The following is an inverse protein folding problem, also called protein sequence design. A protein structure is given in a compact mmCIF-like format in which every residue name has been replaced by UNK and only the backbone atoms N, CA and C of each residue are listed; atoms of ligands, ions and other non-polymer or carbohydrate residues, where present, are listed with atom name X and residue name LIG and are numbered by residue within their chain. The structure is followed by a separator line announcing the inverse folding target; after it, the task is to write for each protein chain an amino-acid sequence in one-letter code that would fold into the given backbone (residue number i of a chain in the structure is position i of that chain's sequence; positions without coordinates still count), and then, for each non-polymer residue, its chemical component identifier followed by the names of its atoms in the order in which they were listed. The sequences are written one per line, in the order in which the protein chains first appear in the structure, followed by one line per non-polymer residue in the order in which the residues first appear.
data_IF_540486147244
#
_entry.id   IF_540486147244
#
_cell.length_a   1.000
_cell.length_b   1.000
_cell.length_c   1.000
_cell.angle_alpha   90.00
_cell.angle_beta   90.00
_cell.angle_gamma   90.00
#
_symmetry.space_group_name_H-M   'P 1'
#
loop_
_entity.id
_entity.type
_entity.pdbx_description
1 polymer ?
#
# COMPACT_ATOMS: atom_id res chain seq x y z
N UNK A 1 -13.64 9.09 21.94
CA UNK A 1 -13.96 10.02 20.69
C UNK A 1 -14.56 8.98 19.45
N UNK A 2 -15.24 9.41 18.60
CA UNK A 2 -15.56 9.04 17.62
C UNK A 2 -14.46 9.41 16.28
N UNK A 3 -14.06 8.55 15.11
CA UNK A 3 -13.50 9.09 13.96
C UNK A 3 -13.85 10.49 13.45
N UNK A 4 -15.31 10.18 13.47
CA UNK A 4 -15.73 11.64 13.21
C UNK A 4 -15.81 12.77 13.59
N UNK A 5 -15.54 13.16 15.07
CA UNK A 5 -15.37 14.32 16.12
C UNK A 5 -13.78 14.74 15.95
N UNK A 6 -13.02 13.92 14.93
CA UNK A 6 -11.50 14.12 14.77
C UNK A 6 -11.34 15.42 13.27
N UNK A 7 -10.71 16.26 13.29
CA UNK A 7 -10.77 17.17 12.16
C UNK A 7 -10.39 16.35 11.06
N UNK A 8 -10.80 16.55 9.63
CA UNK A 8 -10.21 16.08 8.42
C UNK A 8 -8.53 15.96 8.47
N UNK A 9 -7.62 17.16 8.91
CA UNK A 9 -6.28 17.19 8.78
C UNK A 9 -5.94 16.27 9.63
N UNK A 10 -6.54 15.98 10.88
CA UNK A 10 -5.88 15.25 12.24
C UNK A 10 -6.29 13.83 11.54
N UNK A 11 -7.19 13.69 10.87
CA UNK A 11 -7.60 12.52 10.40
C UNK A 11 -6.41 11.71 9.12
N UNK A 12 -6.20 12.49 8.23
CA UNK A 12 -4.92 12.24 7.13
C UNK A 12 -3.53 12.45 8.17
N UNK A 13 -3.17 13.13 8.84
CA UNK A 13 -1.78 12.75 9.50
C UNK A 13 -1.73 11.24 10.10
N UNK A 14 -2.87 10.70 10.79
CA UNK A 14 -2.82 9.75 11.40
C UNK A 14 -2.94 8.54 10.44
N UNK A 15 -3.34 9.05 9.20
CA UNK A 15 -3.45 7.45 8.14
C UNK A 15 -2.15 7.72 7.43
N UNK A 16 -1.27 8.93 7.56
CA UNK A 16 -0.05 9.06 6.76
C UNK A 16 1.09 8.30 7.92
N UNK A 17 0.81 8.46 8.55
CA UNK A 17 1.74 7.77 9.62
C UNK A 17 1.69 6.84 9.61
N UNK A 18 0.51 5.92 9.45
CA UNK A 18 0.16 4.68 9.85
C UNK A 18 0.91 4.07 8.25
N UNK A 19 0.60 4.73 6.72
CA UNK A 19 0.80 4.13 5.78
C UNK A 19 2.19 3.82 5.90
N UNK A 20 2.70 5.10 6.42
CA UNK A 20 4.61 5.25 6.66
C UNK A 20 5.23 3.49 7.39
N UNK A 21 4.43 2.97 8.20
CA UNK A 21 4.98 2.25 8.92
C UNK A 21 4.62 0.73 8.08
N UNK A 22 3.70 0.64 7.39
CA UNK A 22 3.26 -0.13 6.70
C UNK A 22 4.20 -1.01 5.89
N UNK A 23 4.64 -0.08 4.82
CA UNK A 23 5.46 -0.77 4.13
C UNK A 23 7.13 -0.91 4.40
N UNK A 24 7.67 0.14 5.53
CA UNK A 24 8.71 0.22 5.63
C UNK A 24 8.80 -0.03 7.34
N UNK A 25 10.62 -0.38 7.44
CA UNK A 25 10.96 -0.18 8.64
C UNK A 25 11.41 0.77 9.17
N UNK A 26 11.41 2.17 8.17
CA UNK A 26 12.29 3.20 8.22
C UNK A 26 11.66 4.08 9.24
N UNK A 27 12.18 4.24 10.47
CA UNK A 27 11.48 5.65 11.30
C UNK A 27 10.74 6.59 10.99
N UNK A 28 9.45 6.69 10.88
CA UNK A 28 7.94 8.40 10.30
C UNK A 28 9.17 9.37 11.19
N UNK A 29 9.24 10.24 10.47
CA UNK A 29 9.78 11.42 10.92
C UNK A 29 9.37 12.57 10.49
N UNK A 30 9.02 14.10 10.73
CA UNK A 30 8.30 15.28 10.40
C UNK A 30 8.70 15.21 8.48
N UNK A 31 9.95 15.09 8.15
CA UNK A 31 10.45 15.00 6.98
C UNK A 31 9.82 14.09 6.08
N UNK A 32 9.86 12.80 6.29
CA UNK A 32 8.86 11.64 5.71
C UNK A 32 7.30 12.34 5.30
N UNK A 33 7.09 12.58 6.74
CA UNK A 33 5.25 13.15 7.12
C UNK A 33 5.15 14.47 5.43
N UNK A 34 6.15 14.93 5.42
CA UNK A 34 6.12 16.53 4.88
C UNK A 34 6.35 16.23 3.00
N UNK A 35 6.89 15.23 2.62
CA UNK A 35 7.54 14.72 1.45
C UNK A 35 6.26 13.89 1.32
N UNK A 36 5.79 12.95 1.75
CA UNK A 36 4.08 12.11 1.97
C UNK A 36 2.99 13.37 1.55
N UNK A 37 3.16 13.85 2.44
CA UNK A 37 1.74 15.08 2.45
C UNK A 37 1.59 16.47 0.98
N UNK A 38 2.91 16.41 1.04
CA UNK A 38 3.61 17.61 -0.33
C UNK A 38 3.34 18.89 0.95
N UNK A 39 3.50 18.96 2.27
CA UNK A 39 2.89 20.06 3.05
C UNK A 39 4.28 20.40 3.56
N UNK A 40 4.05 21.63 3.95
CA UNK A 40 5.80 22.81 4.32
C UNK A 40 6.18 22.03 5.82
N UNK A 41 7.03 21.89 6.24
CA UNK A 41 7.80 21.56 7.76
C UNK A 41 7.06 22.26 8.56
N UNK A 42 6.79 23.49 8.36
CA UNK A 42 6.13 24.30 10.21
C UNK A 42 4.69 23.45 9.87
N UNK A 43 3.92 23.57 9.21
CA UNK A 43 2.55 23.20 8.91
C UNK A 43 2.50 21.58 9.78
N UNK A 44 3.70 20.52 8.97
CA UNK A 44 4.07 19.07 9.80
C UNK A 44 3.97 19.35 11.08
N UNK A 45 5.40 20.61 11.49
CA UNK A 45 5.40 20.23 12.86
C UNK A 45 4.38 20.77 13.91
N UNK A 46 3.39 21.79 13.70
CA UNK A 46 2.27 22.56 14.26
C UNK A 46 1.57 21.23 14.64
N UNK A 47 1.11 20.23 13.36
CA UNK A 47 0.10 18.96 13.15
C UNK A 47 0.67 18.10 14.10
N UNK A 48 1.93 17.96 14.11
CA UNK A 48 2.97 16.86 14.97
C UNK A 48 2.19 17.55 16.97
N UNK A 49 2.94 18.45 16.74
CA UNK A 49 2.84 18.58 18.63
C UNK A 49 0.99 19.05 18.86
N UNK A 50 0.08 19.44 17.71
CA UNK A 50 -1.35 18.80 17.83
C UNK A 50 -1.76 17.70 18.16
N UNK A 51 -1.24 16.96 17.32
CA UNK A 51 -1.40 15.26 18.06
C UNK A 51 -0.99 14.70 18.72
N UNK A 52 0.02 15.44 19.38
CA UNK A 52 1.02 15.11 20.41
C UNK A 52 0.18 15.20 21.65
N UNK A 53 -0.47 17.16 21.79
CA UNK A 53 -1.26 17.21 23.07
C UNK A 53 -2.50 16.57 22.87
N UNK A 54 -2.86 15.98 22.05
CA UNK A 54 -4.07 15.11 21.77
C UNK A 54 -4.12 13.48 22.49
N UNK A 55 -2.62 13.11 22.55
CA UNK A 55 -2.42 12.10 23.17
C UNK A 55 -2.72 11.12 21.74
N UNK A 56 -2.54 11.67 20.32
CA UNK A 56 -2.68 10.91 19.39
C UNK A 56 -1.66 10.03 18.85
N UNK A 57 -0.31 11.01 19.24
CA UNK A 57 1.41 10.51 18.70
C UNK A 57 2.32 10.71 19.71
N UNK A 58 2.98 10.24 20.06
CA UNK A 58 4.71 10.12 20.76
C UNK A 58 5.52 10.37 19.86
N UNK A 59 6.54 11.11 20.80
CA UNK A 59 7.57 10.78 19.93
C UNK A 59 9.09 10.37 20.73
N UNK A 60 9.40 9.52 19.14
CA UNK A 60 10.15 8.63 20.07
C UNK A 60 11.70 8.88 19.75
N UNK A 61 12.64 7.87 20.55
CA UNK A 61 14.45 8.44 19.82
C UNK A 61 14.40 8.75 18.57
N UNK A 62 15.66 9.75 18.50
CA UNK A 62 16.15 10.20 17.60
C UNK A 62 15.11 11.09 16.53
N UNK A 63 14.06 11.65 16.81
CA UNK A 63 12.86 12.55 15.93
C UNK A 63 11.95 11.92 15.50
N UNK A 64 11.69 10.48 15.63
CA UNK A 64 11.03 9.73 14.81
C UNK A 64 9.21 10.23 15.75
N UNK A 65 8.49 9.61 14.82
CA UNK A 65 6.91 9.98 15.72
C UNK A 65 5.99 8.23 15.48
N UNK A 66 5.35 8.26 16.65
CA UNK A 66 4.80 7.06 16.57
C UNK A 66 3.41 7.17 16.84
N UNK A 67 2.29 6.54 16.15
CA UNK A 67 0.89 6.33 16.96
C UNK A 67 0.97 5.52 18.44
N UNK A 68 -0.23 6.20 19.16
CA UNK A 68 -0.55 5.98 20.49
C UNK A 68 -1.68 4.43 20.07
N UNK A 69 -1.76 3.93 20.94
CA UNK A 69 -2.81 3.14 20.61
C UNK A 69 -4.10 3.68 20.26
N UNK A 70 -4.31 4.74 20.42
CA UNK A 70 -5.77 5.64 20.13
C UNK A 70 -5.44 6.01 18.95
N UNK A 71 -4.60 6.57 18.35
CA UNK A 71 -3.70 7.30 17.03
C UNK A 71 -3.82 5.85 16.16
N UNK A 72 -3.79 4.58 16.73
CA UNK A 72 -3.47 4.05 16.04
C UNK A 72 -4.93 3.31 15.40
N UNK A 73 -5.69 2.99 16.49
CA UNK A 73 -7.43 2.71 16.52
C UNK A 73 -7.68 3.96 15.09
N UNK A 74 -7.55 5.24 15.45
CA UNK A 74 -8.53 6.00 14.42
C UNK A 74 -7.45 5.97 12.77
N UNK A 75 -6.04 5.87 12.95
CA UNK A 75 -5.14 5.49 11.59
C UNK A 75 -5.89 4.22 10.81
N UNK A 76 -5.82 3.16 11.45
CA UNK A 76 -6.37 1.76 11.35
C UNK A 76 -8.07 1.72 10.52
N UNK A 77 -8.65 2.72 11.40
CA UNK A 77 -10.40 2.96 10.81
C UNK A 77 -10.24 3.92 9.31
N UNK A 78 -9.39 5.07 9.87
CA UNK A 78 -9.58 5.44 8.08
C UNK A 78 -8.77 4.47 7.03
N UNK A 79 -7.82 3.80 7.07
CA UNK A 79 -7.25 3.13 5.89
C UNK A 79 -8.22 2.05 5.52
N UNK A 80 -9.63 1.41 6.76
CA UNK A 80 -10.54 0.75 6.28
C UNK A 80 -11.50 1.41 5.07
N UNK A 81 -11.75 2.54 6.01
CA UNK A 81 -12.75 3.01 4.97
C UNK A 81 -12.56 3.36 3.28
N UNK A 82 -11.12 4.33 3.40
CA UNK A 82 -9.88 4.24 2.16
C UNK A 82 -10.08 2.92 1.48
N UNK A 83 -9.80 1.79 1.87
CA UNK A 83 -9.42 0.13 1.03
C UNK A 83 -11.17 -0.31 0.77
N UNK A 84 -11.75 0.21 1.74
CA UNK A 84 -13.61 -0.44 0.83
C UNK A 84 -13.75 0.63 0.13
N UNK A 85 -13.83 1.90 -0.16
CA UNK A 85 -14.44 3.06 -0.61
C UNK A 85 -13.41 2.60 -2.56
N UNK A 86 -12.78 2.12 -2.27
CA UNK A 86 -11.83 1.90 -3.61
C UNK A 86 -12.02 0.77 -4.10
N UNK A 87 -12.23 -0.44 -3.24
CA UNK A 87 -13.10 -1.67 -3.77
C UNK A 87 -14.60 -1.63 -4.64
N UNK A 88 -15.02 -1.09 -3.87
CA UNK A 88 -16.70 -0.46 -4.37
C UNK A 88 -16.78 0.33 -5.40
N UNK A 89 -15.37 1.53 -5.59
CA UNK A 89 -15.67 1.76 -7.08
C UNK A 89 -14.79 1.45 -8.02
N UNK A 90 -14.08 0.77 -7.95
CA UNK A 90 -13.51 -0.43 -8.78
C UNK A 90 -14.20 -1.27 -9.00
N UNK A 91 -15.18 -1.81 -8.44
CA UNK A 91 -16.03 -3.51 -8.44
C UNK A 91 -16.82 -3.03 -8.73
N UNK A 92 -17.52 -2.26 -8.68
CA UNK A 92 -18.83 -2.17 -8.58
C UNK A 92 -19.38 -0.59 -9.49
N UNK A 93 -18.53 0.65 -9.35
CA UNK A 93 -18.61 2.05 -10.41
C UNK A 93 -17.50 1.66 -11.77
N UNK A 94 -16.57 0.70 -11.68
CA UNK A 94 -15.89 0.88 -12.49
C UNK A 94 -14.57 1.66 -12.90
N UNK A 95 -14.59 1.78 -11.76
CA UNK A 95 -13.26 3.18 -11.76
C UNK A 95 -12.24 2.23 -11.94
N UNK A 96 -11.19 2.99 -12.76
CA UNK A 96 -9.49 2.48 -13.04
C UNK A 96 -8.67 2.86 -11.80
N UNK A 97 -7.82 1.75 -11.37
CA UNK A 97 -6.81 1.86 -10.95
C UNK A 97 -6.13 3.02 -10.65
N UNK A 98 -6.10 3.47 -11.58
CA UNK A 98 -5.10 5.39 -11.38
C UNK A 98 -6.53 6.13 -11.25
N UNK A 99 -7.76 5.93 -11.16
CA UNK A 99 -8.81 7.12 -11.01
C UNK A 99 -8.83 7.16 -9.63
N UNK A 100 -9.10 5.88 -8.75
CA UNK A 100 -10.07 5.41 -7.60
C UNK A 100 -9.03 6.10 -6.11
N UNK A 101 -8.16 6.68 -6.12
CA UNK A 101 -7.22 7.07 -5.22
C UNK A 101 -7.86 8.55 -4.71
N UNK A 102 -7.69 9.11 -5.72
CA UNK A 102 -8.21 10.82 -5.43
C UNK A 102 -9.74 10.88 -5.31
N UNK A 103 -10.83 9.68 -5.38
CA UNK A 103 -12.12 9.91 -5.05
C UNK A 103 -12.70 9.46 -4.10
N UNK A 104 -11.73 7.90 -3.66
CA UNK A 104 -11.79 7.68 -2.01
C UNK A 104 -11.06 8.32 -1.23
N UNK A 105 -9.92 9.57 -1.41
CA UNK A 105 -9.69 10.65 -0.19
C UNK A 105 -10.15 11.71 -0.19
N UNK A 106 -11.30 12.01 -1.17
CA UNK A 106 -12.69 12.80 -1.07
C UNK A 106 -13.84 12.13 -0.11
N UNK A 107 -14.00 11.00 -0.54
CA UNK A 107 -15.19 10.43 0.25
C UNK A 107 -15.37 10.06 1.34
N UNK A 108 -13.83 9.48 1.61
CA UNK A 108 -13.35 8.57 3.24
C UNK A 108 -13.74 9.92 4.74
N UNK A 109 -13.50 10.83 4.51
CA UNK A 109 -13.93 11.81 5.75
C UNK A 109 -15.41 12.42 5.71
N UNK A 110 -16.39 12.34 4.67
CA UNK A 110 -17.55 12.19 4.98
C UNK A 110 -18.42 10.97 5.05
N UNK A 111 -17.97 9.58 5.20
CA UNK A 111 -18.80 8.70 5.23
C UNK A 111 -19.36 8.29 7.14
N UNK A 112 -20.24 8.29 7.24
CA UNK A 112 -20.35 7.30 8.28
C UNK A 112 -20.19 6.25 8.72
N UNK A 113 -19.86 5.71 10.06
CA UNK A 113 -19.44 3.97 10.23
C UNK A 113 -20.21 3.32 9.89
N UNK A 114 -21.61 3.53 9.86
CA UNK A 114 -22.91 2.88 9.37
C UNK A 114 -23.16 2.27 8.05
N UNK A 115 -22.58 3.42 7.12
CA UNK A 115 -22.44 3.55 5.89
C UNK A 115 -20.78 2.49 5.11
N UNK A 116 -19.95 2.88 6.15
CA UNK A 116 -18.60 1.88 5.99
C UNK A 116 -19.14 -0.12 6.41
N UNK A 117 -19.60 -0.05 7.41
CA UNK A 117 -20.39 -1.20 7.86
C UNK A 117 -21.09 -1.91 6.38
N UNK A 118 -22.37 -1.28 6.25
CA UNK A 118 -23.21 -1.61 4.84
C UNK A 118 -22.29 -2.08 3.62
N UNK A 119 -21.06 -1.02 3.51
CA UNK A 119 -20.15 -1.53 2.42
C UNK A 119 -19.22 -2.66 2.57
N UNK A 120 -19.07 -3.01 3.28
CA UNK A 120 -18.24 -3.78 3.76
C UNK A 120 -19.05 -5.51 3.66
N UNK A 121 -20.58 -4.92 4.09
CA UNK A 121 -20.89 -6.38 3.95
C UNK A 121 -21.51 -6.15 2.25
N UNK A 122 -21.68 -5.35 1.86
CA UNK A 122 -22.15 -5.50 0.32
C UNK A 122 -21.01 -5.95 -1.01
N UNK A 123 -20.06 -6.04 -0.24
CA UNK A 123 -18.67 -5.87 -0.86
C UNK A 123 -18.28 -7.89 -0.60
N UNK A 124 -18.59 -8.53 0.18
CA UNK A 124 -18.74 -9.56 0.93
C UNK A 124 -17.47 -9.59 1.71
N UNK A 125 -17.21 -8.75 2.64
CA UNK A 125 -16.01 -8.66 3.43
C UNK A 125 -14.32 -8.91 2.69
N UNK A 126 -14.13 -8.10 1.81
CA UNK A 126 -12.92 -8.10 1.14
C UNK A 126 -11.48 -7.97 2.10
N UNK A 127 -10.86 -8.75 1.98
CA UNK A 127 -9.29 -9.00 2.66
C UNK A 127 -8.32 -7.85 2.17
N UNK A 128 -8.99 -7.58 0.91
CA UNK A 128 -7.46 -6.77 0.27
C UNK A 128 -8.64 -5.93 -0.91
N UNK A 129 -7.97 -4.54 -1.24
CA UNK A 129 -8.37 -3.59 -1.98
C UNK A 129 -7.63 -4.31 -3.29
N UNK A 130 -8.08 -3.21 -4.55
CA UNK A 130 -7.88 -3.16 -5.78
C UNK A 130 -6.74 -3.51 -5.96
N UNK A 131 -5.65 -2.89 -5.22
CA UNK A 131 -4.09 -2.57 -5.64
C UNK A 131 -3.53 -3.73 -4.41
N UNK A 132 -3.94 -4.55 -3.81
CA UNK A 132 -3.71 -5.83 -2.96
C UNK A 132 -3.49 -5.14 -1.11
N UNK A 133 -3.60 -4.15 -1.27
CA UNK A 133 -3.77 -3.82 0.21
C UNK A 133 -4.42 -4.35 1.67
N UNK A 134 -3.89 -5.07 2.29
CA UNK A 134 -4.64 -5.76 3.16
C UNK A 134 -6.12 -4.76 4.06
N UNK A 135 -7.16 -5.06 3.78
CA UNK A 135 -8.31 -4.29 3.99
C UNK A 135 -8.62 -4.68 5.97
N UNK A 136 -8.19 -3.45 6.80
CA UNK A 136 -8.06 -3.95 8.22
C UNK A 136 -9.86 -3.93 8.10
N UNK A 137 -9.86 -5.35 9.31
CA UNK A 137 -11.17 -5.82 10.01
C UNK A 137 -12.06 -4.81 11.06
N UNK A 138 -13.18 -5.18 10.71
CA UNK A 138 -13.86 -4.30 11.90
C UNK A 138 -13.06 -3.86 13.36
N UNK A 139 -12.62 -4.73 14.03
CA UNK A 139 -12.03 -4.86 14.96
C UNK A 139 -10.69 -4.38 15.31
N UNK A 140 -10.05 -3.84 14.24
CA UNK A 140 -9.03 -2.93 13.82
C UNK A 140 -7.88 -4.01 13.78
N UNK A 141 -7.99 -5.61 13.31
CA UNK A 141 -7.04 -6.46 13.02
C UNK A 141 -6.85 -5.86 11.31
N UNK A 142 -5.62 -6.28 11.25
CA UNK A 142 -4.94 -5.86 9.89
C UNK A 142 -4.12 -7.34 9.61
N UNK A 143 -4.23 -8.04 8.60
CA UNK A 143 -3.18 -8.84 8.12
C UNK A 143 -2.15 -9.04 7.95
N UNK A 144 -1.02 -9.48 7.98
CA UNK A 144 0.03 -9.10 7.48
C UNK A 144 0.12 -10.15 6.05
N UNK A 145 0.84 -8.91 5.50
CA UNK A 145 1.25 -9.25 4.17
C UNK A 145 2.56 -10.43 3.81
N UNK A 146 2.51 -11.55 3.43
CA UNK A 146 4.63 -12.16 3.19
C UNK A 146 4.58 -11.46 2.13
N UNK A 147 5.03 -10.66 1.71
CA UNK A 147 5.36 -9.92 0.74
C UNK A 147 6.67 -9.24 0.39
N UNK A 148 7.49 -8.18 -0.31
CA UNK A 148 8.95 -7.98 -0.44
C UNK A 148 8.45 -7.19 -1.77
N UNK A 149 8.82 -6.41 -1.56
CA UNK A 149 9.22 -4.93 -2.77
C UNK A 149 10.33 -6.12 -4.10
N UNK A 150 9.91 -6.22 -5.45
CA UNK A 150 10.53 -7.17 -5.99
C UNK A 150 12.24 -6.27 -6.40
N UNK A 151 12.58 -5.63 -6.06
CA UNK A 151 13.84 -4.88 -6.01
C UNK A 151 14.55 -5.65 -4.65
N UNK A 152 13.93 -5.99 -3.74
CA UNK A 152 14.48 -6.29 -2.60
C UNK A 152 14.94 -7.78 -2.41
N UNK A 153 13.69 -8.75 -3.32
CA UNK A 153 13.40 -10.01 -3.86
C UNK A 153 14.39 -10.23 -4.31
N UNK A 154 14.50 -9.57 -5.75
CA UNK A 154 15.60 -9.78 -6.67
C UNK A 154 17.18 -9.61 -6.36
N UNK A 155 17.28 -8.40 -5.03
CA UNK A 155 18.79 -8.00 -4.19
C UNK A 155 19.05 -9.50 -3.75
N UNK A 156 18.50 -10.11 -3.09
CA UNK A 156 18.44 -11.53 -2.17
C UNK A 156 18.57 -12.89 -3.11
N UNK A 157 18.45 -12.55 -4.77
CA UNK A 157 18.37 -13.39 -5.42
C UNK A 157 20.19 -13.96 -5.59
N UNK A 158 20.47 -15.67 -5.32
CA UNK A 158 21.64 -16.23 -5.34
C UNK A 158 22.71 -15.94 -6.64
N UNK A 159 23.53 -15.24 -6.68
CA UNK A 159 24.29 -15.09 -8.01
C UNK A 159 24.63 -16.51 -8.46
N UNK A 160 23.72 -16.10 -10.00
CA UNK A 160 23.76 -17.49 -11.16
C UNK A 160 22.25 -18.18 -11.43
N UNK A 161 21.26 -17.47 -10.57
CA UNK A 161 19.57 -17.98 -10.65
C UNK A 161 19.18 -17.33 -11.76
N UNK A 162 19.04 -17.90 -12.37
CA UNK A 162 18.95 -17.50 -13.99
C UNK A 162 17.38 -17.07 -14.65
N UNK A 163 16.30 -17.36 -13.53
CA UNK A 163 15.20 -16.70 -13.20
C UNK A 163 14.85 -17.19 -12.07
N UNK A 164 13.47 -15.81 -11.62
CA UNK A 164 12.83 -16.00 -10.16
C UNK A 164 11.63 -15.63 -10.83
N UNK A 165 10.70 -16.86 -10.32
CA UNK A 165 8.98 -16.70 -10.38
C UNK A 165 8.36 -16.21 -9.32
N UNK A 166 7.35 -15.08 -9.14
CA UNK A 166 7.18 -14.74 -8.24
C UNK A 166 5.69 -14.61 -8.05
N UNK A 167 4.34 -13.90 -7.33
CA UNK A 167 3.26 -13.57 -7.74
C UNK A 167 2.99 -12.22 -6.67
N UNK A 168 2.18 -11.46 -8.03
CA UNK A 168 2.40 -10.14 -7.76
C UNK A 168 1.04 -10.14 -6.11
N UNK A 169 1.30 -9.47 -5.40
CA UNK A 169 0.76 -9.22 -4.12
C UNK A 169 -0.27 -8.09 -4.13
N UNK A 170 0.99 -7.14 -3.98
CA UNK A 170 0.31 -5.65 -4.14
C UNK A 170 1.34 -4.62 -4.93
N UNK A 171 0.60 -3.43 -5.20
CA UNK A 171 1.14 -2.65 -5.98
C UNK A 171 1.08 -1.16 -5.25
N UNK A 172 2.05 -0.46 -5.54
CA UNK A 172 2.14 1.06 -4.77
C UNK A 172 0.89 1.72 -5.66
N UNK A 173 -0.07 2.29 -4.81
CA UNK A 173 -0.78 3.26 -5.76
C UNK A 173 -0.64 4.57 -5.67
N UNK A 174 0.80 4.62 -5.62
CA UNK A 174 1.50 6.70 -5.00
C UNK A 174 1.89 7.08 -6.63
N UNK A 175 1.76 6.50 -7.75
CA UNK A 175 1.84 7.17 -8.90
C UNK A 175 0.60 6.15 -9.60
N UNK A 176 -0.07 7.11 -10.59
CA UNK A 176 -1.09 6.88 -10.66
C UNK A 176 -0.68 6.36 -12.51
N UNK A 177 0.91 7.06 -12.78
CA UNK A 177 0.78 6.96 -14.45
C UNK A 177 1.76 5.45 -14.37
N UNK A 178 2.39 5.10 -13.34
CA UNK A 178 3.08 3.70 -13.21
C UNK A 178 1.70 3.09 -12.86
N UNK A 179 0.62 3.19 -12.30
CA UNK A 179 -0.48 2.21 -12.03
C UNK A 179 -0.99 1.79 -13.10
N UNK A 180 -1.24 2.87 -14.18
CA UNK A 180 -1.70 2.63 -15.78
C UNK A 180 -0.56 2.23 -16.01
N UNK A 181 0.86 2.12 -16.47
CA UNK A 181 1.91 1.65 -17.29
C UNK A 181 1.33 0.03 -16.99
N UNK A 182 1.38 -0.46 -15.20
CA UNK A 182 1.32 -1.74 -15.06
C UNK A 182 -0.15 -2.37 -15.65
N UNK A 183 -1.23 -1.79 -15.38
CA UNK A 183 -2.37 -2.26 -16.00
C UNK A 183 -2.44 -2.65 -17.84
N UNK A 184 -1.64 -2.08 -18.01
CA UNK A 184 -1.51 -1.90 -19.89
C UNK A 184 -0.45 -2.93 -20.69
N UNK A 185 0.59 -3.66 -19.39
CA UNK A 185 1.31 -4.66 -19.33
C UNK A 185 0.75 -6.01 -18.99
N UNK A 186 -0.16 -5.63 -18.05
CA UNK A 186 -0.74 -6.97 -17.35
C UNK A 186 -0.41 -7.80 -16.20
N UNK A 187 0.57 -6.24 -16.04
CA UNK A 187 0.88 -6.50 -14.42
C UNK A 187 0.31 -6.18 -13.57
N UNK A 188 -0.82 -7.17 -12.91
CA UNK A 188 -1.88 -6.82 -11.99
C UNK A 188 -1.64 -7.47 -11.09
N UNK A 189 -2.58 -7.18 -9.78
CA UNK A 189 -2.61 -8.52 -8.27
C UNK A 189 -2.71 -9.68 -8.88
N UNK A 190 -2.37 -10.66 -8.26
CA UNK A 190 -1.93 -12.19 -8.13
C UNK A 190 -1.56 -12.34 -9.83
N UNK A 191 -1.24 -11.41 -11.14
CA UNK A 191 -0.13 -11.94 -12.00
C UNK A 191 1.34 -13.01 -10.86
N UNK A 192 0.85 -14.21 -12.01
CA UNK A 192 2.50 -14.42 -11.84
C UNK A 192 3.81 -14.03 -12.70
N UNK A 193 4.71 -13.87 -12.58
CA UNK A 193 5.83 -12.86 -13.11
C UNK A 193 7.34 -14.10 -13.19
N UNK A 194 7.58 -13.67 -14.05
CA UNK A 194 9.26 -14.33 -14.43
C UNK A 194 10.22 -13.04 -14.69
N UNK A 195 10.53 -12.88 -13.46
CA UNK A 195 12.06 -12.27 -13.23
C UNK A 195 13.39 -12.41 -13.85
N UNK A 196 13.70 -11.68 -14.85
CA UNK A 196 15.45 -12.02 -14.89
C UNK A 196 16.33 -10.50 -15.16
N UNK A 197 17.45 -10.84 -14.68
CA UNK A 197 18.59 -9.64 -14.94
C UNK A 197 18.32 -9.14 -16.45
N UNK A 198 18.40 -7.51 -16.53
CA UNK A 198 18.06 -7.24 -17.56
C UNK A 198 19.48 -7.24 -18.11
N UNK A 199 19.16 -5.94 -19.27
CA UNK A 199 20.64 -6.03 -20.14
C UNK A 199 22.01 -5.65 -19.44
N UNK A 200 23.46 -6.25 -19.83
CA UNK A 200 24.68 -5.69 -18.89
C UNK A 200 24.69 -4.33 -19.21
N UNK A 201 25.21 -3.55 -17.24
CA UNK A 201 24.95 -2.21 -17.26
C UNK A 201 23.92 -1.41 -16.96
N UNK A 202 22.76 -2.26 -17.20
CA UNK A 202 21.23 -1.78 -16.97
C UNK A 202 20.79 -1.92 -15.49
N UNK A 203 20.46 -0.96 -15.18
CA UNK A 203 19.34 -1.21 -13.70
C UNK A 203 18.22 -1.88 -13.38
N UNK A 204 18.03 -2.04 -14.65
CA UNK A 204 16.18 -2.71 -15.18
C UNK A 204 16.18 -3.58 -14.96
N UNK A 205 15.45 -4.50 -14.24
CA UNK A 205 14.90 -6.26 -14.53
C UNK A 205 13.94 -6.28 -15.65
N UNK A 206 14.13 -7.35 -16.34
CA UNK A 206 13.16 -7.76 -17.23
C UNK A 206 12.24 -9.02 -16.64
N UNK A 207 10.92 -8.19 -17.16
CA UNK A 207 9.65 -9.08 -16.79
C UNK A 207 8.84 -9.45 -17.45
N UNK A 208 8.86 -10.86 -17.48
CA UNK A 208 7.12 -11.52 -18.09
C UNK A 208 6.59 -11.91 -17.15
N UNK A 209 4.92 -11.51 -17.61
CA UNK A 209 3.89 -12.10 -17.12
C UNK A 209 3.60 -13.26 -18.10
N UNK A 210 3.15 -14.16 -16.70
CA UNK A 210 2.99 -15.48 -17.92
C UNK A 210 1.96 -15.45 -18.38
N UNK A 211 2.02 -16.68 -19.47
CA UNK A 211 1.65 -16.37 -20.75
C UNK A 211 1.58 -15.36 -21.83
N UNK A 212 2.82 -14.23 -21.70
CA UNK A 212 2.59 -12.86 -22.35
C UNK A 212 4.27 -13.53 -22.65
N UNK A 213 4.11 -12.89 -24.31
CA UNK A 213 5.26 -13.29 -25.21
C UNK A 213 6.32 -12.31 -24.88
N UNK A 214 6.24 -11.02 -24.16
CA UNK A 214 7.31 -10.04 -24.59
C UNK A 214 7.63 -9.67 -22.86
N UNK A 215 8.65 -9.29 -23.32
CA UNK A 215 9.34 -9.07 -21.79
C UNK A 215 9.31 -7.27 -21.51
N UNK A 216 8.94 -7.30 -20.46
CA UNK A 216 8.79 -5.56 -20.06
C UNK A 216 10.15 -5.47 -19.16
N UNK A 217 10.67 -3.96 -19.47
CA UNK A 217 12.39 -3.53 -18.77
C UNK A 217 11.63 -2.91 -17.13
N UNK A 218 11.58 -3.45 -16.44
CA UNK A 218 11.36 -2.09 -15.07
C UNK A 218 12.48 -1.46 -14.47
N UNK A 219 12.94 -0.48 -14.30
CA UNK A 219 13.88 0.31 -13.26
C UNK A 219 13.06 0.35 -12.14
N UNK A 220 14.16 1.15 -11.47
CA UNK A 220 14.02 0.60 -9.58
C UNK A 220 12.30 0.98 -9.30
N UNK A 221 12.52 2.45 -9.72
CA UNK A 221 10.88 2.82 -9.28
C UNK A 221 9.77 1.95 -9.87
N UNK A 222 9.91 1.23 -11.00
CA UNK A 222 8.90 0.27 -10.91
C UNK A 222 8.75 -0.56 -9.80
N UNK A 223 9.91 -1.71 -9.94
CA UNK A 223 10.16 -2.43 -8.68
C UNK A 223 10.08 -2.56 -7.85
N UNK A 224 10.49 -1.41 -7.28
CA UNK A 224 10.00 -0.88 -5.39
C UNK A 224 8.59 -0.61 -5.32
N UNK A 225 7.88 -0.61 -6.63
CA UNK A 225 5.92 -0.41 -6.18
C UNK A 225 5.69 -1.68 -6.42
N UNK A 226 6.15 -2.41 -6.91
CA UNK A 226 5.87 -3.99 -6.47
C UNK A 226 6.21 -4.72 -5.26
N UNK A 227 5.12 -5.19 -4.91
CA UNK A 227 5.59 -6.36 -3.55
C UNK A 227 4.74 -7.52 -3.96
N UNK A 228 6.07 -8.71 -4.08
CA UNK A 228 5.65 -10.26 -4.79
C UNK A 228 6.45 -10.98 -3.16
N UNK A 229 5.24 -12.35 -4.04
CA UNK A 229 5.83 -13.30 -3.27
C UNK A 229 6.37 -14.66 -3.92
N UNK A 230 6.85 -15.49 -3.33
CA UNK A 230 7.72 -16.27 -4.11
C UNK A 230 7.05 -17.19 -4.18
N UNK A 231 6.33 -17.79 -5.34
CA UNK A 231 5.88 -18.94 -5.94
C UNK A 231 6.35 -19.98 -4.85
N UNK A 232 5.66 -20.82 -4.20
CA UNK A 232 5.98 -21.80 -3.54
C UNK A 232 6.44 -23.12 -4.79
N UNK A 233 7.09 -23.58 -5.21
CA UNK A 233 7.03 -24.73 -5.93
C UNK A 233 6.68 -25.84 -5.04
N UNK A 234 5.34 -26.01 -4.93
CA UNK A 234 4.53 -27.48 -4.50
C UNK A 234 5.48 -28.92 -4.91
N UNK A 235 6.43 -29.22 -4.55
CA UNK A 235 6.75 -30.92 -5.33
C UNK A 235 5.88 -31.60 -5.45
N UNK A 236 5.67 -32.06 -6.42
CA UNK A 236 4.81 -32.64 -7.05
C UNK A 236 4.53 -33.72 -5.78
N UNK A 237 3.68 -33.92 -4.96
CA UNK A 237 3.21 -35.41 -3.78
C UNK A 237 2.82 -36.77 -4.89
N UNK A 238 4.32 -37.26 -4.41
CA UNK A 238 5.01 -38.38 -5.12
C UNK A 238 3.68 -39.29 -4.90
N UNK A 239 2.87 -39.94 -6.39
CA UNK A 239 1.56 -40.99 -5.76
C UNK A 239 2.49 -42.06 -5.47
#
# INVERSE_FOLDING_TARGET
MSLNDLSTSTQNYLKVIWSLTEWSSEPVTATSISRQTGLRMSSVSDAMRKLSSQGLIVHAPYGSVELTDEGRTYAVAMIRRHRLIESFLVDTLGYTWDQVHDEAENMEHAVSDFFVARLDEFLGHPERDPHGDPIPAADGTVLALDARSLTDMAAAMETGTEKLRVTVERISDSDPELLKHFEETGIVVGAVLTVTEGAPFSEALEVTVDKASQAVPLGNIATDALFVSTLSTASPASA
#
